data_IF_263320687623
#
_entry.id   IF_263320687623
#
_cell.length_a   1.000
_cell.length_b   1.000
_cell.length_c   1.000
_cell.angle_alpha   90.00
_cell.angle_beta   90.00
_cell.angle_gamma   90.00
#
_symmetry.space_group_name_H-M   'P 1'
#
loop_
_entity.id
_entity.type
_entity.pdbx_description
1 polymer ?
#
# COMPACT_ATOMS: atom_id res chain seq x y z
N UNK A 1 86.85 -29.95 -21.28
CA UNK A 1 87.91 -28.37 -21.75
C UNK A 1 86.79 -27.66 -22.18
N UNK A 2 87.00 -26.85 -20.71
CA UNK A 2 87.54 -25.39 -20.02
C UNK A 2 87.54 -24.32 -21.49
N UNK A 3 86.50 -23.43 -20.99
CA UNK A 3 87.27 -22.01 -21.04
C UNK A 3 85.83 -20.92 -20.71
N UNK A 4 85.75 -20.65 -19.49
CA UNK A 4 85.75 -19.16 -18.73
C UNK A 4 85.27 -17.99 -19.67
N UNK A 5 84.65 -17.63 -18.59
CA UNK A 5 83.80 -16.09 -18.28
C UNK A 5 84.17 -15.14 -19.13
N UNK A 6 83.55 -13.96 -19.98
CA UNK A 6 83.33 -13.16 -18.47
C UNK A 6 82.43 -12.16 -18.18
N UNK A 7 81.84 -11.83 -16.96
CA UNK A 7 81.22 -10.93 -16.23
C UNK A 7 81.57 -9.28 -16.94
N UNK A 8 80.29 -8.62 -17.16
CA UNK A 8 80.26 -7.11 -17.40
C UNK A 8 78.70 -6.59 -16.30
N UNK A 9 79.41 -5.93 -15.92
CA UNK A 9 77.95 -5.25 -14.98
C UNK A 9 77.97 -3.97 -15.49
N UNK A 10 77.06 -3.19 -16.05
CA UNK A 10 77.00 -2.21 -15.20
C UNK A 10 75.85 -1.40 -14.55
N UNK A 11 75.81 -1.25 -13.88
CA UNK A 11 75.02 0.20 -12.49
C UNK A 11 73.50 0.76 -12.54
N UNK A 12 73.08 0.54 -11.61
CA UNK A 12 72.13 1.03 -10.96
C UNK A 12 71.86 2.26 -12.21
N UNK A 13 70.42 2.81 -11.91
CA UNK A 13 69.83 3.86 -12.15
C UNK A 13 68.37 3.39 -10.88
N UNK A 14 68.15 3.64 -9.88
CA UNK A 14 66.97 3.89 -8.75
C UNK A 14 66.36 4.82 -9.44
N UNK A 15 65.02 4.64 -10.35
CA UNK A 15 64.04 5.63 -10.66
C UNK A 15 63.02 5.50 -9.18
N UNK A 16 63.07 6.21 -7.96
CA UNK A 16 62.41 6.44 -7.14
C UNK A 16 60.83 6.93 -8.02
N UNK A 17 60.12 6.20 -8.55
CA UNK A 17 58.82 6.29 -8.57
C UNK A 17 57.74 6.57 -6.95
N UNK A 18 57.97 8.20 -7.14
CA UNK A 18 56.84 8.45 -5.48
C UNK A 18 55.48 8.17 -6.48
N UNK A 19 54.67 7.12 -6.10
CA UNK A 19 53.33 7.20 -5.77
C UNK A 19 52.89 8.13 -4.73
N UNK A 20 52.56 8.99 -5.76
CA UNK A 20 51.15 10.19 -4.47
C UNK A 20 49.77 9.76 -4.49
N UNK A 21 49.40 8.44 -3.69
CA UNK A 21 48.38 7.95 -3.27
C UNK A 21 47.30 9.56 -2.63
N UNK A 22 47.09 9.54 -3.68
CA UNK A 22 45.62 10.69 -3.77
C UNK A 22 44.63 9.73 -2.83
N UNK A 23 44.73 9.70 -1.51
CA UNK A 23 43.65 9.34 -0.83
C UNK A 23 42.47 10.42 -0.60
N UNK A 24 41.28 9.94 -1.85
CA UNK A 24 40.33 10.21 -1.86
C UNK A 24 39.54 10.27 -0.90
N UNK A 25 39.73 11.52 0.28
CA UNK A 25 38.60 11.10 1.34
C UNK A 25 37.06 11.20 0.47
N UNK A 26 36.54 10.30 0.32
CA UNK A 26 35.67 10.10 0.08
C UNK A 26 34.99 10.74 1.59
N UNK A 27 34.41 12.02 1.47
CA UNK A 27 33.25 12.79 2.42
C UNK A 27 32.31 12.10 2.35
N UNK A 28 31.68 11.81 3.81
CA UNK A 28 30.79 10.89 4.20
C UNK A 28 29.50 11.63 3.09
N UNK A 29 28.87 10.88 2.03
CA UNK A 29 27.79 11.64 1.48
C UNK A 29 26.79 11.80 2.62
N UNK A 30 26.56 13.27 3.49
CA UNK A 30 25.53 13.65 4.25
C UNK A 30 24.05 13.18 3.36
N UNK A 31 22.95 12.27 3.87
CA UNK A 31 22.22 12.23 3.37
C UNK A 31 21.44 13.56 3.49
N UNK A 32 20.87 13.63 2.14
CA UNK A 32 19.61 15.02 1.85
C UNK A 32 18.79 15.20 3.03
N UNK A 33 18.92 16.65 3.66
CA UNK A 33 17.60 17.07 4.97
C UNK A 33 16.22 16.96 3.84
N UNK A 34 15.38 15.76 4.54
CA UNK A 34 14.22 16.14 3.71
C UNK A 34 13.65 17.58 3.56
N UNK A 35 13.92 18.63 4.65
CA UNK A 35 13.31 19.99 4.61
C UNK A 35 13.89 20.69 2.95
N UNK A 36 15.23 19.82 2.94
CA UNK A 36 15.71 20.85 1.43
C UNK A 36 15.18 20.22 0.36
N UNK A 37 14.20 19.50 0.09
CA UNK A 37 13.82 19.02 -0.86
C UNK A 37 12.33 20.06 -1.31
N UNK A 38 12.07 20.36 -2.61
CA UNK A 38 11.11 20.86 -3.44
C UNK A 38 9.75 20.42 -2.92
N UNK A 39 9.13 21.69 -2.04
CA UNK A 39 7.71 21.93 -1.81
C UNK A 39 7.81 19.82 -1.19
N UNK A 40 8.09 19.63 0.00
CA UNK A 40 8.50 18.29 1.02
C UNK A 40 6.84 18.31 1.42
N UNK A 41 6.18 17.20 1.23
CA UNK A 41 4.84 17.02 1.03
C UNK A 41 4.85 15.03 2.22
N UNK A 42 5.43 15.33 3.84
CA UNK A 42 5.50 14.21 4.79
C UNK A 42 4.74 13.81 4.84
N UNK A 43 4.49 12.24 4.62
CA UNK A 43 3.45 11.52 4.65
C UNK A 43 3.99 9.81 5.36
N UNK A 44 2.76 9.59 6.22
CA UNK A 44 3.14 8.02 6.87
C UNK A 44 1.65 7.54 6.65
N UNK A 45 1.96 6.04 6.99
CA UNK A 45 0.79 5.16 7.06
C UNK A 45 0.42 4.02 6.46
N UNK A 46 0.26 3.22 5.62
CA UNK A 46 -0.34 1.89 4.61
C UNK A 46 -0.06 2.46 3.22
N UNK A 47 -0.18 1.53 2.74
CA UNK A 47 -0.10 1.47 1.16
C UNK A 47 1.18 1.80 0.57
N UNK A 48 2.37 1.20 0.64
CA UNK A 48 3.54 1.54 0.73
C UNK A 48 3.87 1.44 -0.86
N UNK A 49 3.42 0.62 -1.91
CA UNK A 49 3.51 0.58 -3.37
C UNK A 49 2.86 1.52 -4.01
N UNK A 50 1.62 1.87 -3.64
CA UNK A 50 0.81 3.10 -4.13
C UNK A 50 1.46 4.30 -3.78
N UNK A 51 2.17 4.72 -2.40
CA UNK A 51 2.53 5.68 -2.54
C UNK A 51 3.82 5.70 -3.06
N UNK A 52 4.51 4.72 -2.75
CA UNK A 52 6.08 4.98 -3.93
C UNK A 52 5.87 4.80 -5.49
N UNK A 53 4.61 4.42 -5.86
CA UNK A 53 4.55 4.86 -7.26
C UNK A 53 3.90 6.43 -7.68
N UNK A 54 3.21 6.51 -6.86
CA UNK A 54 2.69 8.38 -6.67
C UNK A 54 3.87 9.03 -6.98
N UNK A 55 4.53 9.04 -5.62
CA UNK A 55 5.72 9.25 -5.43
C UNK A 55 6.83 9.59 -7.03
N UNK A 56 7.15 8.69 -7.43
CA UNK A 56 7.28 8.69 -8.40
C UNK A 56 6.43 9.35 -9.52
N UNK A 57 5.73 9.35 -10.00
CA UNK A 57 4.59 10.13 -10.81
C UNK A 57 5.45 11.49 -10.75
N UNK A 58 4.95 11.66 -8.83
CA UNK A 58 4.83 13.35 -8.68
C UNK A 58 6.15 13.95 -8.89
N UNK A 59 7.38 13.10 -8.82
CA UNK A 59 8.72 13.84 -8.67
C UNK A 59 9.07 14.91 -9.95
N UNK A 60 8.51 14.98 -10.91
CA UNK A 60 8.53 15.91 -11.78
C UNK A 60 7.63 17.38 -11.63
N UNK A 61 6.89 16.88 -10.63
CA UNK A 61 5.68 17.94 -10.69
C UNK A 61 6.07 19.18 -10.05
N UNK A 62 7.46 18.95 -9.05
CA UNK A 62 7.70 20.32 -8.37
C UNK A 62 6.92 19.91 -7.02
N UNK A 63 6.38 18.74 -6.67
CA UNK A 63 6.17 18.19 -5.62
C UNK A 63 6.99 17.17 -4.89
N UNK A 64 7.49 17.12 -3.55
CA UNK A 64 8.47 15.68 -3.34
C UNK A 64 7.45 15.06 -2.29
N UNK A 65 7.14 14.41 -2.81
CA UNK A 65 6.70 12.97 -1.82
C UNK A 65 7.64 12.40 -1.07
N UNK A 66 7.32 12.69 0.73
CA UNK A 66 8.51 12.24 1.78
C UNK A 66 7.88 11.31 2.71
N UNK A 67 8.00 9.66 2.28
CA UNK A 67 7.40 9.27 3.60
C UNK A 67 8.68 8.07 4.55
N UNK A 68 7.62 7.88 5.31
CA UNK A 68 8.16 6.69 6.81
C UNK A 68 6.60 6.17 7.00
N UNK A 69 6.73 5.00 6.06
CA UNK A 69 5.13 4.39 6.46
C UNK A 69 5.63 3.42 7.36
N UNK A 70 4.87 3.51 8.86
CA UNK A 70 4.84 3.11 9.88
C UNK A 70 3.43 2.42 10.73
N UNK A 71 2.13 2.44 9.46
CA UNK A 71 0.92 1.70 9.71
C UNK A 71 -0.09 2.83 10.17
N UNK A 72 -1.22 2.35 9.80
CA UNK A 72 -2.54 3.17 9.60
C UNK A 72 -2.79 3.76 11.62
N UNK A 73 -2.58 3.14 12.35
CA UNK A 73 -3.22 3.54 13.44
C UNK A 73 -1.73 4.73 14.13
N UNK A 74 -0.69 4.61 13.74
CA UNK A 74 0.30 5.54 14.16
C UNK A 74 0.15 6.63 12.95
N UNK A 75 -0.27 6.59 11.66
CA UNK A 75 -0.93 7.51 11.27
C UNK A 75 -1.98 8.38 11.44
N UNK A 76 -3.08 7.97 12.02
CA UNK A 76 -4.37 8.27 12.52
C UNK A 76 -3.91 9.18 13.88
N UNK A 77 -2.66 8.65 14.57
CA UNK A 77 -2.02 9.06 15.83
C UNK A 77 -1.78 10.69 15.48
N UNK A 78 -0.53 10.44 14.52
CA UNK A 78 0.56 11.38 13.88
C UNK A 78 -0.50 13.09 13.72
N UNK A 79 -1.71 12.67 13.01
CA UNK A 79 -2.48 13.44 12.07
C UNK A 79 -3.46 14.11 13.54
N UNK A 80 -4.18 12.98 14.23
CA UNK A 80 -4.58 13.51 15.61
C UNK A 80 -3.92 14.51 16.51
N UNK A 81 -3.41 13.38 17.00
CA UNK A 81 -2.20 14.03 18.39
C UNK A 81 -1.06 15.29 17.86
N UNK A 82 -0.67 14.85 16.37
CA UNK A 82 0.91 15.53 16.22
C UNK A 82 2.07 15.02 16.67
N UNK A 83 1.77 13.64 16.87
CA UNK A 83 3.06 12.70 17.22
C UNK A 83 3.94 12.96 16.05
N UNK A 84 5.24 12.98 16.18
CA UNK A 84 6.11 13.10 15.05
C UNK A 84 6.69 11.87 14.78
N UNK A 85 6.80 11.92 13.29
CA UNK A 85 7.45 10.05 13.18
C UNK A 85 8.76 10.65 12.71
N UNK A 86 9.26 9.65 12.95
CA UNK A 86 10.99 9.43 13.52
C UNK A 86 11.73 9.98 14.56
N UNK A 87 12.62 9.46 15.02
CA UNK A 87 13.55 10.10 16.09
C UNK A 87 14.89 10.27 16.01
N UNK A 88 15.59 10.90 17.13
CA UNK A 88 17.16 10.59 17.05
C UNK A 88 17.83 9.09 16.33
N UNK A 89 17.19 8.35 16.62
CA UNK A 89 18.16 7.10 16.02
C UNK A 89 17.33 6.85 14.75
N UNK A 90 16.30 7.27 14.21
CA UNK A 90 15.27 6.66 13.48
C UNK A 90 15.23 7.93 12.44
N UNK A 91 16.20 8.65 11.67
CA UNK A 91 15.88 9.83 10.82
C UNK A 91 15.21 9.57 9.38
N UNK A 92 15.41 8.08 8.99
CA UNK A 92 15.72 7.91 7.63
C UNK A 92 13.82 8.15 7.03
N UNK A 93 13.94 8.76 5.98
CA UNK A 93 12.60 8.62 5.26
C UNK A 93 13.07 8.53 3.66
N UNK A 94 12.21 7.89 2.64
CA UNK A 94 11.94 7.66 1.33
C UNK A 94 11.50 9.03 0.83
N UNK A 95 11.77 9.32 -0.33
CA UNK A 95 11.18 9.89 -1.33
C UNK A 95 11.99 9.41 -3.13
N UNK A 96 11.80 10.16 -3.84
CA UNK A 96 11.14 9.66 -5.48
C UNK A 96 12.30 10.62 -5.81
N UNK A 97 13.31 10.94 -6.37
CA UNK A 97 13.63 11.61 -7.70
C UNK A 97 13.21 11.32 -8.87
N UNK A 98 13.62 12.08 -9.93
CA UNK A 98 13.46 11.54 -11.39
C UNK A 98 13.06 9.92 -11.58
N UNK A 99 14.17 9.23 -11.37
CA UNK A 99 14.33 7.75 -11.60
C UNK A 99 14.21 7.02 -10.50
N UNK A 100 14.71 7.02 -9.42
CA UNK A 100 15.18 6.23 -8.10
C UNK A 100 14.34 6.72 -6.79
N UNK A 101 13.88 5.92 -5.97
CA UNK A 101 14.19 5.88 -4.41
C UNK A 101 15.07 6.12 -3.96
N UNK A 102 15.28 7.41 -2.98
CA UNK A 102 16.42 7.91 -2.36
C UNK A 102 16.02 7.81 -0.91
N UNK A 103 17.13 8.39 -0.26
CA UNK A 103 16.91 8.57 1.13
C UNK A 103 17.30 10.15 1.60
N UNK A 104 16.39 10.96 2.63
CA UNK A 104 16.75 11.97 3.38
C UNK A 104 16.65 11.72 4.66
N UNK A 105 16.71 12.79 5.16
CA UNK A 105 17.32 13.01 7.05
C UNK A 105 15.82 13.89 7.01
N UNK A 106 15.09 13.00 8.13
CA UNK A 106 14.16 13.86 9.25
C UNK A 106 15.13 14.59 10.20
N UNK A 107 14.23 15.51 10.91
CA UNK A 107 15.11 16.16 12.12
C UNK A 107 14.93 14.70 13.34
N UNK A 108 15.74 15.49 14.05
CA UNK A 108 16.72 14.28 15.25
C UNK A 108 15.18 13.99 16.21
N UNK A 109 14.31 15.25 16.15
CA UNK A 109 13.12 15.43 17.22
C UNK A 109 12.12 14.92 16.59
N UNK A 110 12.26 14.60 15.07
CA UNK A 110 11.02 13.91 14.47
C UNK A 110 10.43 14.63 13.56
N UNK A 111 9.61 14.29 12.73
CA UNK A 111 8.65 15.50 12.08
C UNK A 111 7.04 15.34 11.85
N UNK A 112 6.92 16.34 12.21
CA UNK A 112 5.01 16.42 11.84
C UNK A 112 4.87 16.58 10.63
N UNK A 113 3.53 15.31 10.27
CA UNK A 113 3.75 14.82 8.90
C UNK A 113 2.35 15.32 8.53
N UNK A 114 2.11 16.12 6.88
CA UNK A 114 0.77 16.65 6.55
C UNK A 114 -0.17 15.59 6.29
N UNK A 115 0.02 14.60 5.64
CA UNK A 115 -0.69 13.61 5.26
C UNK A 115 -0.51 12.29 5.56
N UNK A 116 -1.74 12.03 6.95
CA UNK A 116 -1.54 10.33 6.89
C UNK A 116 -2.34 9.47 6.51
N UNK A 117 -2.26 8.31 6.07
CA UNK A 117 -2.78 7.43 5.01
C UNK A 117 -3.20 6.23 6.02
N UNK A 118 -4.53 5.97 6.00
CA UNK A 118 -5.21 5.10 6.95
C UNK A 118 -5.97 3.71 6.13
N UNK A 119 -5.43 3.04 6.12
CA UNK A 119 -6.33 1.82 5.66
C UNK A 119 -7.78 1.26 6.51
N UNK A 120 -7.63 1.90 7.30
CA UNK A 120 -8.94 1.71 7.96
C UNK A 120 -9.87 2.93 8.92
N UNK A 121 -10.94 2.92 9.17
CA UNK A 121 -11.55 4.19 9.76
C UNK A 121 -10.77 4.55 11.21
N UNK A 122 -10.65 5.99 11.17
CA UNK A 122 -9.84 6.57 12.20
C UNK A 122 -10.52 5.92 13.18
N UNK A 123 -11.96 5.83 13.93
CA UNK A 123 -12.06 5.37 14.57
C UNK A 123 -12.49 3.80 15.53
N UNK A 124 -11.42 3.17 14.16
CA UNK A 124 -10.79 1.72 14.27
C UNK A 124 -9.48 1.62 15.18
N UNK A 125 -8.82 2.98 14.81
CA UNK A 125 -7.32 3.01 15.79
C UNK A 125 -7.58 3.22 16.99
N UNK A 126 -8.34 4.93 17.59
CA UNK A 126 -8.70 5.05 18.68
C UNK A 126 -10.17 5.44 18.63
N UNK A 127 -10.88 5.48 20.33
CA UNK A 127 -12.32 5.89 20.54
C UNK A 127 -12.37 7.28 19.82
N UNK A 128 -13.27 7.89 19.15
CA UNK A 128 -13.65 9.13 18.27
C UNK A 128 -15.13 9.40 19.40
N UNK A 129 -15.58 9.40 20.42
CA UNK A 129 -17.26 9.48 20.75
C UNK A 129 -17.61 10.84 20.19
N UNK A 130 -17.02 11.94 19.58
CA UNK A 130 -17.19 12.87 19.12
C UNK A 130 -16.92 13.44 17.62
N UNK A 131 -16.48 12.06 16.81
CA UNK A 131 -16.25 12.52 15.40
C UNK A 131 -14.64 13.15 15.58
N UNK A 132 -14.12 12.99 14.48
CA UNK A 132 -12.86 13.84 13.94
C UNK A 132 -12.84 15.05 14.56
N UNK A 133 -12.34 15.72 15.34
CA UNK A 133 -11.81 17.40 15.11
C UNK A 133 -11.94 17.96 13.88
N UNK A 134 -12.79 18.93 14.14
CA UNK A 134 -13.12 20.00 13.24
C UNK A 134 -11.53 20.60 12.26
N UNK A 135 -10.87 20.60 13.06
CA UNK A 135 -9.52 20.78 12.02
C UNK A 135 -8.98 19.82 11.61
N UNK A 136 -9.58 18.49 11.53
CA UNK A 136 -8.71 17.28 10.78
C UNK A 136 -9.92 16.78 9.56
N UNK A 137 -9.22 17.21 8.07
CA UNK A 137 -10.15 16.61 7.42
C UNK A 137 -9.57 14.69 7.10
N UNK A 138 -10.71 13.93 6.72
CA UNK A 138 -10.79 12.92 6.52
C UNK A 138 -11.42 12.72 5.06
N UNK A 139 -10.69 12.16 3.99
CA UNK A 139 -10.73 12.54 2.47
C UNK A 139 -10.75 11.05 2.33
N UNK A 140 -11.95 10.62 1.40
CA UNK A 140 -11.78 8.96 1.07
C UNK A 140 -10.92 8.78 -0.57
N UNK A 141 -10.02 8.23 -0.56
CA UNK A 141 -9.44 8.62 -1.80
C UNK A 141 -9.85 6.56 -2.17
N UNK A 142 -8.23 5.88 -2.82
CA UNK A 142 -8.74 4.56 -3.43
C UNK A 142 -9.17 3.65 -2.49
N UNK A 143 -9.67 2.61 -2.83
CA UNK A 143 -10.07 1.23 -2.09
C UNK A 143 -9.00 -0.11 -2.19
N UNK A 144 -8.67 -0.34 -0.58
CA UNK A 144 -7.97 -1.51 -0.59
C UNK A 144 -8.71 -3.06 -0.34
N UNK A 145 -8.70 -4.07 -0.58
CA UNK A 145 -9.12 -4.88 -0.37
C UNK A 145 -7.99 -5.55 0.63
N UNK A 146 -8.30 -6.69 0.95
CA UNK A 146 -7.50 -7.54 1.76
C UNK A 146 -7.57 -8.75 2.08
N UNK A 147 -6.92 -9.80 2.10
CA UNK A 147 -7.97 -11.02 1.72
C UNK A 147 -6.90 -11.87 2.70
N UNK A 148 -6.96 -13.50 2.65
CA UNK A 148 -6.41 -14.20 3.57
C UNK A 148 -5.12 -15.25 2.54
N UNK A 149 -4.25 -15.44 2.82
CA UNK A 149 -3.22 -15.57 1.63
C UNK A 149 -2.78 -16.98 2.31
N UNK A 150 -2.23 -17.87 1.45
CA UNK A 150 -1.38 -19.11 1.69
C UNK A 150 0.10 -19.48 0.54
N UNK A 151 0.86 -19.82 0.95
CA UNK A 151 2.03 -20.49 -0.08
C UNK A 151 1.25 -21.09 -1.16
N UNK A 152 1.73 -20.99 -2.38
CA UNK A 152 1.31 -21.28 -3.37
C UNK A 152 1.00 -23.24 -4.12
N UNK A 153 1.64 -23.98 -2.97
CA UNK A 153 1.61 -25.00 -3.64
C UNK A 153 0.73 -25.53 -2.17
N UNK A 154 -0.02 -24.96 -1.22
CA UNK A 154 -0.83 -25.47 -0.65
C UNK A 154 -2.08 -25.44 -1.54
N UNK A 155 -3.54 -26.81 -1.37
CA UNK A 155 -4.90 -26.90 -1.96
C UNK A 155 -6.17 -25.91 -1.19
N UNK A 156 -5.50 -25.35 0.16
CA UNK A 156 -6.87 -24.35 -0.04
C UNK A 156 -7.13 -23.39 -0.60
N UNK A 157 -8.54 -23.24 -1.03
CA UNK A 157 -9.00 -21.95 -1.74
C UNK A 157 -9.88 -21.53 -1.02
N UNK A 158 -10.08 -21.59 0.10
CA UNK A 158 -11.59 -20.48 0.70
C UNK A 158 -11.41 -20.61 2.86
N UNK A 159 -12.04 -19.75 3.03
CA UNK A 159 -11.84 -19.19 4.20
C UNK A 159 -12.96 -18.98 5.12
N UNK A 160 -13.68 -19.42 5.78
CA UNK A 160 -15.09 -18.34 6.37
C UNK A 160 -14.68 -17.59 7.39
N UNK A 161 -15.82 -16.60 7.75
CA UNK A 161 -15.49 -15.95 9.06
C UNK A 161 -15.48 -16.53 10.11
N UNK A 162 -16.26 -17.55 10.01
CA UNK A 162 -16.19 -18.70 11.55
C UNK A 162 -15.04 -18.87 11.70
N UNK A 163 -14.44 -19.50 10.49
CA UNK A 163 -13.25 -20.24 10.24
C UNK A 163 -11.67 -19.57 10.97
N UNK A 164 -11.74 -18.20 10.52
CA UNK A 164 -11.04 -17.53 10.62
C UNK A 164 -10.81 -16.68 12.36
N UNK A 165 -11.97 -16.58 13.05
CA UNK A 165 -12.23 -16.43 14.24
C UNK A 165 -11.45 -17.60 15.32
N UNK A 166 -12.17 -18.86 14.60
CA UNK A 166 -11.49 -19.93 15.15
C UNK A 166 -9.60 -19.78 15.36
N UNK A 167 -9.53 -19.74 14.25
CA UNK A 167 -8.17 -19.85 13.62
C UNK A 167 -6.69 -18.76 14.58
N UNK A 168 -7.31 -17.27 14.29
CA UNK A 168 -6.84 -16.59 14.64
C UNK A 168 -7.13 -16.01 16.01
N UNK A 169 -8.07 -16.66 17.11
CA UNK A 169 -8.53 -16.20 18.29
C UNK A 169 -8.35 -17.29 19.28
N UNK A 170 -8.51 -18.35 18.47
CA UNK A 170 -8.27 -19.83 19.60
C UNK A 170 -6.22 -20.48 18.81
N UNK A 171 -5.91 -20.51 17.90
CA UNK A 171 -4.45 -20.57 17.17
C UNK A 171 -5.09 -22.47 17.90
N UNK A 172 -3.98 -22.78 18.36
CA UNK A 172 -3.82 -24.50 18.52
C UNK A 172 -5.21 -25.07 18.77
N UNK A 173 -5.81 -24.50 20.20
CA UNK A 173 -7.12 -24.89 20.43
C UNK A 173 -8.29 -24.61 19.26
N UNK A 174 -7.77 -24.09 17.91
CA UNK A 174 -9.27 -23.76 17.47
C UNK A 174 -9.91 -24.90 17.00
N UNK A 175 -9.30 -25.61 16.71
CA UNK A 175 -10.39 -27.03 16.17
C UNK A 175 -10.17 -27.36 14.51
N UNK A 176 -9.75 -26.39 13.40
CA UNK A 176 -9.62 -25.84 12.32
C UNK A 176 -8.82 -26.14 11.51
N UNK A 177 -8.97 -27.45 10.99
CA UNK A 177 -8.03 -27.83 10.24
C UNK A 177 -7.77 -27.27 8.88
N UNK A 178 -6.28 -27.18 8.14
CA UNK A 178 -5.47 -27.85 8.62
C UNK A 178 -4.66 -26.54 9.38
N UNK A 179 -5.01 -25.27 10.34
CA UNK A 179 -4.56 -24.70 10.50
C UNK A 179 -5.27 -24.61 11.92
N UNK A 180 -4.59 -25.59 12.87
CA UNK A 180 -4.17 -25.84 14.12
C UNK A 180 -2.92 -25.10 14.71
N UNK A 181 -1.67 -24.92 14.03
CA UNK A 181 -0.09 -25.14 14.45
C UNK A 181 0.05 -23.28 14.20
N UNK A 182 0.00 -22.56 15.62
CA UNK A 182 0.16 -21.08 15.78
C UNK A 182 1.55 -20.89 15.46
N UNK A 183 2.50 -21.60 15.15
CA UNK A 183 3.95 -21.52 13.88
C UNK A 183 3.82 -21.13 12.89
N UNK A 184 2.40 -21.77 11.80
CA UNK A 184 2.52 -21.12 10.91
C UNK A 184 1.21 -20.02 10.40
N UNK A 185 0.51 -19.71 11.69
CA UNK A 185 -0.29 -18.72 11.27
C UNK A 185 0.53 -17.14 11.74
N UNK A 186 0.72 -16.51 10.29
CA UNK A 186 1.30 -15.02 10.39
C UNK A 186 0.78 -13.77 10.55
N UNK A 187 1.03 -13.30 11.28
CA UNK A 187 -0.52 -11.95 11.98
C UNK A 187 0.22 -10.83 11.94
N UNK A 188 -0.24 -9.63 11.80
CA UNK A 188 0.45 -8.28 11.95
C UNK A 188 0.55 -7.69 13.22
N UNK A 189 1.20 -6.70 13.81
CA UNK A 189 0.86 -5.83 14.97
C UNK A 189 -0.41 -5.36 14.40
N UNK A 190 -0.97 -4.63 16.14
CA UNK A 190 -2.20 -4.20 16.74
C UNK A 190 -2.27 -2.86 15.90
N UNK A 191 -1.07 -2.11 15.39
CA UNK A 191 -0.88 -0.63 14.85
C UNK A 191 -1.31 -0.82 13.21
N UNK A 192 -1.24 -2.32 12.52
CA UNK A 192 -1.37 -2.77 11.37
C UNK A 192 -2.95 -2.57 10.39
N UNK A 193 -2.93 -1.41 9.63
CA UNK A 193 -4.30 -1.49 9.69
C UNK A 193 -4.81 -2.61 8.93
N UNK A 194 -4.30 -3.15 8.16
CA UNK A 194 -4.30 -4.94 7.92
C UNK A 194 -5.04 -6.08 8.85
N UNK A 195 -3.98 -5.76 9.34
CA UNK A 195 -4.35 -6.69 11.33
C UNK A 195 -5.83 -5.99 12.18
N UNK A 196 -6.17 -4.60 11.76
CA UNK A 196 -7.06 -4.35 12.74
C UNK A 196 -8.31 -4.30 11.21
N UNK A 197 -8.66 -4.35 10.16
CA UNK A 197 -9.39 -4.62 9.26
C UNK A 197 -10.13 -5.95 9.32
N UNK A 198 -9.19 -6.73 9.47
CA UNK A 198 -9.41 -8.97 9.25
C UNK A 198 -9.55 -8.73 11.15
N UNK A 199 -9.31 -7.73 11.99
CA UNK A 199 -9.83 -8.04 13.50
C UNK A 199 -11.25 -7.64 13.66
N UNK A 200 -11.97 -6.36 12.71
CA UNK A 200 -13.21 -6.11 12.37
C UNK A 200 -13.81 -7.41 12.02
N UNK A 201 -13.21 -7.33 10.56
CA UNK A 201 -13.99 -8.47 9.71
C UNK A 201 -14.32 -10.34 10.08
N UNK A 202 -13.22 -10.84 11.16
CA UNK A 202 -13.26 -11.94 11.73
C UNK A 202 -14.10 -11.87 13.41
N UNK A 203 -13.95 -10.77 13.59
CA UNK A 203 -14.60 -10.45 14.97
C UNK A 203 -13.09 -10.92 16.41
N UNK A 204 -12.21 -11.18 15.95
CA UNK A 204 -10.77 -10.85 16.57
C UNK A 204 -10.04 -10.19 17.10
N UNK A 205 -10.03 -9.34 18.65
CA UNK A 205 -9.57 -8.08 18.49
C UNK A 205 -7.97 -8.35 18.25
N UNK A 206 -7.24 -6.65 17.73
CA UNK A 206 -6.26 -7.43 16.68
C UNK A 206 -4.74 -7.55 18.08
N UNK A 207 -5.17 -7.61 19.41
CA UNK A 207 -4.29 -7.34 20.31
C UNK A 207 -4.76 -9.23 20.44
N UNK A 208 -5.10 -9.76 20.38
CA UNK A 208 -5.55 -10.66 20.89
C UNK A 208 -5.55 -12.12 19.70
N UNK A 209 -4.82 -11.46 18.67
CA UNK A 209 -4.54 -12.71 17.74
C UNK A 209 -3.62 -13.74 18.33
N UNK A 210 -4.32 -15.46 17.73
CA UNK A 210 -2.82 -15.65 17.95
C UNK A 210 -2.06 -15.89 16.47
N UNK A 211 -0.72 -16.79 16.85
CA UNK A 211 0.17 -16.86 15.42
C UNK A 211 1.41 -15.89 15.93
N UNK A 212 2.31 -16.08 14.55
CA UNK A 212 3.79 -15.31 14.80
C UNK A 212 3.75 -14.31 13.76
N UNK A 213 3.86 -13.10 15.16
CA UNK A 213 3.60 -11.71 14.66
C UNK A 213 4.76 -11.12 13.25
N UNK A 214 4.61 -10.87 12.35
CA UNK A 214 5.30 -9.48 11.26
C UNK A 214 5.36 -8.53 11.20
N UNK A 215 6.71 -8.12 10.99
CA UNK A 215 7.14 -6.49 11.42
C UNK A 215 6.97 -5.56 10.13
N UNK A 216 6.34 -6.50 9.03
CA UNK A 216 5.85 -5.82 7.78
C UNK A 216 5.00 -7.14 6.95
N UNK A 217 4.45 -6.39 6.11
CA UNK A 217 4.01 -7.27 4.61
C UNK A 217 5.16 -7.97 4.53
N UNK A 218 6.31 -7.05 4.36
CA UNK A 218 6.98 -8.15 3.00
C UNK A 218 8.06 -8.94 3.94
N UNK A 219 7.79 -8.72 5.48
CA UNK A 219 8.31 -9.91 6.36
C UNK A 219 7.55 -10.86 6.45
N UNK A 220 5.85 -10.32 6.23
CA UNK A 220 4.62 -11.59 6.52
C UNK A 220 5.13 -12.31 4.97
N UNK A 221 5.27 -11.65 3.49
CA UNK A 221 5.31 -12.73 2.76
C UNK A 221 6.76 -13.58 2.24
N UNK A 222 8.09 -12.94 3.36
CA UNK A 222 8.73 -13.93 3.59
C UNK A 222 8.70 -14.85 4.40
N UNK A 223 8.24 -15.16 5.09
CA UNK A 223 7.48 -16.29 6.69
C UNK A 223 6.68 -17.11 5.73
N UNK A 224 5.64 -16.28 4.78
CA UNK A 224 4.72 -17.18 4.19
C UNK A 224 5.36 -18.50 3.18
N UNK A 225 6.39 -17.15 2.39
CA UNK A 225 7.64 -18.59 0.91
C UNK A 225 8.05 -19.64 1.94
N UNK A 226 8.70 -19.15 3.01
CA UNK A 226 9.67 -19.98 3.71
C UNK A 226 9.01 -21.41 4.59
N UNK A 227 7.70 -20.82 4.78
CA UNK A 227 6.89 -22.33 5.27
C UNK A 227 6.91 -23.66 4.59
N UNK A 228 7.67 -24.22 5.62
CA UNK A 228 7.74 -25.81 5.12
C UNK A 228 6.61 -26.78 5.47
N UNK A 229 5.63 -26.18 5.80
CA UNK A 229 3.98 -26.85 6.03
C UNK A 229 3.10 -26.25 5.27
N UNK A 230 3.14 -26.21 3.95
CA UNK A 230 2.15 -24.95 3.34
C UNK A 230 0.71 -25.46 3.43
N UNK A 231 -0.08 -26.50 3.87
CA UNK A 231 -1.39 -26.56 4.29
C UNK A 231 -1.54 -25.84 5.43
N UNK A 232 -1.01 -26.02 6.50
CA UNK A 232 -1.23 -25.24 7.78
C UNK A 232 -0.54 -23.93 7.94
N UNK A 233 -0.02 -23.43 7.02
CA UNK A 233 0.52 -21.99 6.44
C UNK A 233 -0.64 -21.28 6.37
N UNK A 234 -0.70 -20.18 7.02
CA UNK A 234 -2.06 -19.29 6.60
C UNK A 234 -1.55 -17.59 6.76
N UNK A 235 -1.73 -16.14 6.38
CA UNK A 235 -1.22 -14.77 6.56
C UNK A 235 -2.35 -13.87 6.22
N UNK A 236 -2.59 -12.92 6.72
CA UNK A 236 -3.30 -11.39 6.21
C UNK A 236 -2.29 -10.59 4.89
N UNK A 237 -2.53 -10.42 4.02
CA UNK A 237 -2.17 -8.92 3.08
C UNK A 237 -3.33 -8.27 2.45
N UNK A 238 -3.03 -7.22 2.48
CA UNK A 238 -3.88 -6.48 1.23
C UNK A 238 -3.48 -7.10 0.38
N UNK A 239 -4.23 -6.85 -0.86
CA UNK A 239 -4.51 -7.53 -2.13
C UNK A 239 -3.55 -6.62 -3.52
N UNK A 240 -2.61 -5.73 -2.83
CA UNK A 240 -1.92 -5.30 -3.42
C UNK A 240 -0.58 -5.87 -3.47
N UNK A 241 -0.09 -6.32 -2.09
CA UNK A 241 0.62 -7.07 -1.99
C UNK A 241 0.38 -8.65 -2.23
N UNK A 242 -0.58 -9.25 -1.88
CA UNK A 242 -0.63 -10.57 -2.38
C UNK A 242 -0.84 -10.78 -3.94
N UNK A 243 -1.12 -9.66 -4.69
CA UNK A 243 -1.21 -9.65 -6.10
C UNK A 243 0.34 -9.27 -6.54
N UNK A 244 1.00 -8.51 -5.88
CA UNK A 244 2.60 -8.56 -6.55
C UNK A 244 2.91 -9.99 -6.30
N UNK A 245 2.83 -10.92 -5.24
CA UNK A 245 3.31 -12.02 -5.24
C UNK A 245 2.45 -13.28 -5.39
N UNK A 246 2.04 -12.93 -6.40
CA UNK A 246 0.88 -14.82 -7.12
C UNK A 246 2.02 -15.38 -7.58
N UNK A 247 2.92 -14.65 -7.39
CA UNK A 247 3.97 -16.31 -7.97
C UNK A 247 3.91 -17.17 -7.66
N UNK A 248 4.37 -16.99 -5.94
CA UNK A 248 4.62 -17.45 -4.88
C UNK A 248 2.91 -17.68 -3.74
N UNK A 249 2.22 -17.00 -3.56
CA UNK A 249 1.73 -17.07 -2.88
C UNK A 249 0.31 -17.24 -3.75
N UNK A 250 -1.03 -18.03 -2.35
CA UNK A 250 -2.17 -17.87 -3.51
C UNK A 250 -2.96 -16.97 -2.31
N UNK A 251 -4.22 -16.29 -2.54
CA UNK A 251 -5.55 -16.31 -2.35
C UNK A 251 -6.68 -16.83 -1.59
N UNK A 252 -6.91 -16.87 -1.03
CA UNK A 252 -8.41 -17.29 -0.55
C UNK A 252 -9.44 -16.99 -0.62
N UNK A 253 -10.45 -17.47 -1.31
CA UNK A 253 -11.96 -16.70 -1.23
C UNK A 253 -12.18 -16.47 0.37
N UNK A 254 -12.94 -15.37 0.63
CA UNK A 254 -13.55 -15.61 2.44
C UNK A 254 -15.17 -15.02 2.32
N UNK A 255 -15.69 -16.15 2.75
CA UNK A 255 -17.19 -15.87 2.82
C UNK A 255 -17.85 -15.42 4.20
N UNK A 256 -17.93 -14.35 3.67
CA UNK A 256 -18.98 -13.61 5.64
C UNK A 256 -20.07 -14.34 5.99
N UNK A 257 -20.82 -13.86 6.91
CA UNK A 257 -21.93 -14.24 7.20
C UNK A 257 -22.93 -13.79 6.26
N UNK A 258 -23.80 -14.67 6.23
CA UNK A 258 -25.00 -14.70 5.03
C UNK A 258 -24.44 -15.23 3.73
N UNK A 259 -23.60 -15.37 3.61
CA UNK A 259 -23.04 -15.65 2.00
C UNK A 259 -23.21 -16.89 1.61
N UNK A 260 -23.76 -18.00 0.77
CA UNK A 260 -23.54 -19.19 0.25
C UNK A 260 -22.27 -19.67 -0.20
N UNK A 261 -21.44 -18.74 -0.50
CA UNK A 261 -20.21 -18.91 -0.94
C UNK A 261 -18.70 -18.42 -0.89
N UNK A 262 -17.50 -18.68 -0.94
CA UNK A 262 -16.72 -17.77 -0.49
C UNK A 262 -16.48 -16.97 -1.87
N UNK A 263 -16.00 -15.64 -1.57
CA UNK A 263 -15.31 -14.62 -2.85
C UNK A 263 -14.13 -13.98 -2.92
N UNK A 264 -13.62 -14.32 -3.97
CA UNK A 264 -12.30 -13.61 -4.08
C UNK A 264 -12.58 -12.30 -4.42
N UNK A 265 -11.01 -11.31 -4.41
CA UNK A 265 -11.20 -9.91 -4.74
C UNK A 265 -11.83 -9.63 -6.08
N UNK A 266 -11.61 -10.55 -6.75
CA UNK A 266 -11.54 -10.38 -8.29
C UNK A 266 -12.64 -11.58 -8.61
N UNK A 267 -13.00 -11.41 -9.58
CA UNK A 267 -14.27 -12.51 -10.30
C UNK A 267 -13.79 -13.69 -10.27
N UNK A 268 -12.78 -13.72 -10.59
CA UNK A 268 -11.71 -15.17 -10.49
C UNK A 268 -10.69 -15.67 -9.09
N UNK A 269 -10.10 -16.44 -9.09
CA UNK A 269 -8.63 -16.43 -8.26
C UNK A 269 -7.70 -16.01 -9.08
N UNK A 270 -7.71 -15.70 -10.07
CA UNK A 270 -6.49 -15.32 -11.02
C UNK A 270 -6.65 -14.09 -12.01
N UNK A 271 -8.12 -13.30 -11.74
CA UNK A 271 -8.25 -12.25 -12.24
C UNK A 271 -7.72 -10.87 -11.52
N UNK A 272 -7.81 -9.99 -12.23
CA UNK A 272 -7.30 -8.53 -11.58
C UNK A 272 -8.09 -7.48 -11.77
N UNK A 273 -9.51 -8.10 -11.87
CA UNK A 273 -10.83 -7.09 -12.07
C UNK A 273 -11.50 -6.18 -11.11
N UNK A 274 -11.36 -6.79 -9.58
CA UNK A 274 -11.34 -6.82 -8.52
C UNK A 274 -12.90 -6.50 -8.58
N UNK A 275 -13.78 -6.84 -9.53
CA UNK A 275 -14.80 -6.91 -9.65
C UNK A 275 -15.88 -7.47 -8.29
N UNK A 276 -15.87 -8.31 -7.48
CA UNK A 276 -16.63 -8.56 -6.17
C UNK A 276 -15.74 -7.52 -5.14
N UNK A 277 -14.80 -6.92 -5.04
CA UNK A 277 -15.06 -5.59 -4.47
C UNK A 277 -15.59 -4.18 -4.63
N UNK A 278 -15.27 -4.21 -5.89
CA UNK A 278 -16.39 -2.79 -6.60
C UNK A 278 -18.13 -3.24 -6.75
N UNK A 279 -18.09 -4.02 -6.72
CA UNK A 279 -19.53 -4.36 -6.49
C UNK A 279 -20.45 -5.32 -5.33
N UNK A 280 -19.48 -4.89 -4.25
CA UNK A 280 -19.29 -5.55 -3.02
C UNK A 280 -19.88 -6.72 -2.38
N UNK A 281 -19.85 -7.58 -3.39
CA UNK A 281 -19.86 -9.56 -2.93
C UNK A 281 -18.52 -9.45 -2.09
N UNK A 282 -17.39 -9.36 -2.32
CA UNK A 282 -16.14 -9.29 -1.94
C UNK A 282 -16.32 -8.70 -0.12
N UNK A 283 -16.12 -8.66 1.01
CA UNK A 283 -16.59 -8.04 2.32
C UNK A 283 -15.37 -7.56 2.68
N UNK A 284 -14.53 -7.93 2.72
CA UNK A 284 -12.87 -7.25 3.44
C UNK A 284 -12.16 -6.69 2.79
N UNK A 285 -12.77 -5.13 2.71
CA UNK A 285 -12.19 -4.29 2.48
C UNK A 285 -12.69 -2.47 3.05
N UNK A 286 -12.01 -1.47 2.44
CA UNK A 286 -12.33 -0.39 2.31
C UNK A 286 -11.65 1.25 2.13
N UNK A 287 -12.31 2.66 2.00
CA UNK A 287 -11.44 3.29 1.28
C UNK A 287 -10.12 3.06 2.36
N UNK A 288 -9.18 4.19 1.52
CA UNK A 288 -8.01 4.56 1.54
C UNK A 288 -8.59 6.17 2.01
N UNK A 289 -8.24 6.56 3.87
CA UNK A 289 -8.46 7.27 4.60
C UNK A 289 -7.29 8.33 4.53
N UNK A 290 -7.40 9.47 3.60
CA UNK A 290 -6.37 10.46 3.25
C UNK A 290 -6.44 11.74 4.47
N UNK A 291 -5.82 11.74 5.60
CA UNK A 291 -6.51 12.50 7.02
C UNK A 291 -5.18 13.62 6.62
N UNK A 292 -5.82 14.87 6.76
CA UNK A 292 -4.83 15.96 6.94
C UNK A 292 -5.47 16.99 7.57
N UNK A 293 -4.65 17.73 8.17
CA UNK A 293 -4.89 19.09 8.91
C UNK A 293 -5.37 20.17 8.68
N UNK A 294 -6.40 20.80 8.67
CA UNK A 294 -7.10 21.52 7.99
C UNK A 294 -7.19 23.04 8.40
N UNK A 295 -7.08 24.20 7.88
CA UNK A 295 -7.19 25.90 8.39
C UNK A 295 -8.88 25.92 8.42
N UNK A 296 -8.74 26.99 9.13
CA UNK A 296 -10.21 27.64 9.67
C UNK A 296 -11.16 27.62 8.55
N UNK A 297 -10.72 27.70 7.17
CA UNK A 297 -11.91 27.29 5.92
C UNK A 297 -11.82 25.87 5.85
N UNK A 298 -11.84 25.39 6.49
CA UNK A 298 -11.65 23.49 5.90
C UNK A 298 -10.69 23.02 4.88
N UNK A 299 -9.43 23.97 4.71
CA UNK A 299 -8.56 23.30 3.60
C UNK A 299 -7.31 23.19 4.28
N UNK A 300 -6.82 21.71 3.62
CA UNK A 300 -5.38 21.53 3.94
C UNK A 300 -4.17 22.94 4.45
N UNK A 301 -4.14 22.83 5.46
CA UNK A 301 -2.86 23.73 6.23
C UNK A 301 -1.74 23.53 5.24
N UNK A 302 -0.92 22.27 4.58
CA UNK A 302 -0.33 22.47 3.70
C UNK A 302 -0.56 21.94 2.06
N UNK A 303 -0.91 23.41 1.26
CA UNK A 303 -1.61 22.90 -0.05
C UNK A 303 -0.43 21.79 -1.25
N UNK A 304 0.73 21.92 -0.89
CA UNK A 304 1.05 20.63 -1.88
C UNK A 304 0.14 19.42 -1.26
N UNK A 305 0.29 19.03 0.09
CA UNK A 305 -0.70 18.03 0.98
C UNK A 305 -2.33 17.56 0.10
N UNK A 306 -2.89 19.12 0.25
CA UNK A 306 -4.25 19.01 -0.67
C UNK A 306 -4.19 18.78 -1.64
N UNK A 307 -3.18 19.35 -2.34
CA UNK A 307 -3.23 19.00 -4.00
C UNK A 307 -2.70 17.12 -4.34
N UNK A 308 -2.12 16.43 -3.52
CA UNK A 308 -2.00 15.17 -3.18
C UNK A 308 -3.52 14.31 -2.59
N UNK A 309 -4.40 15.33 -2.02
CA UNK A 309 -5.68 14.61 -1.60
C UNK A 309 -6.36 14.86 -3.03
N UNK A 310 -6.13 16.00 -3.67
CA UNK A 310 -7.44 15.81 -4.75
C UNK A 310 -6.99 15.27 -6.21
N UNK A 311 -5.54 14.82 -6.22
CA UNK A 311 -5.25 13.72 -7.29
C UNK A 311 -5.99 12.49 -6.97
N UNK A 312 -5.52 11.52 -5.28
CA UNK A 312 -6.16 10.58 -4.78
C UNK A 312 -7.29 10.26 -4.69
N UNK A 313 -8.20 11.88 -5.06
CA UNK A 313 -9.54 11.96 -4.61
C UNK A 313 -10.42 11.98 -5.95
N UNK A 314 -9.65 11.70 -7.17
CA UNK A 314 -10.03 11.98 -8.60
C UNK A 314 -10.88 13.42 -8.68
N UNK A 315 -10.44 14.27 -7.77
CA UNK A 315 -11.53 15.54 -7.62
C UNK A 315 -10.63 16.86 -8.43
N UNK A 316 -9.09 16.16 -8.77
CA UNK A 316 -8.27 17.77 -9.46
C UNK A 316 -7.28 16.19 -10.71
N UNK A 317 -7.28 16.87 -11.60
CA UNK A 317 -6.08 16.02 -12.78
C UNK A 317 -4.79 16.10 -12.05
N UNK A 318 -4.08 14.84 -12.26
CA UNK A 318 -2.49 14.79 -11.68
C UNK A 318 -1.49 15.30 -12.67
N UNK A 319 -1.22 16.19 -12.52
CA UNK A 319 0.26 16.86 -13.57
C UNK A 319 1.11 15.87 -13.85
N UNK A 320 1.31 16.40 -15.14
CA UNK A 320 2.41 15.68 -15.74
C UNK A 320 1.95 14.32 -16.34
N UNK A 321 0.86 14.70 -17.00
CA UNK A 321 0.06 13.53 -17.82
C UNK A 321 0.16 12.28 -17.13
N UNK A 322 0.14 11.59 -15.98
CA UNK A 322 0.35 10.07 -15.66
C UNK A 322 -1.24 9.90 -15.77
N UNK A 323 -1.35 9.13 -15.61
CA UNK A 323 -2.73 7.85 -15.60
C UNK A 323 -2.37 7.42 -14.23
N UNK A 324 -3.41 8.07 -13.32
CA UNK A 324 -3.65 7.52 -11.96
C UNK A 324 -4.48 6.15 -12.20
N UNK A 325 -5.25 5.99 -12.76
CA UNK A 325 -6.39 4.69 -13.00
C UNK A 325 -5.49 3.36 -12.73
N UNK A 326 -4.53 3.68 -14.19
CA UNK A 326 -3.93 3.11 -14.63
C UNK A 326 -2.61 2.29 -13.42
N UNK A 327 -1.79 3.97 -13.05
CA UNK A 327 -1.30 3.24 -11.92
C UNK A 327 -1.90 2.30 -10.46
N UNK A 328 -3.06 2.98 -9.96
CA UNK A 328 -3.78 2.24 -9.17
C UNK A 328 -4.07 1.04 -9.54
N UNK A 329 -4.58 0.31 -10.29
CA UNK A 329 -4.68 -0.98 -11.10
C UNK A 329 -3.61 -1.66 -11.31
N UNK A 330 -2.86 -1.11 -11.71
CA UNK A 330 -1.23 -1.94 -11.70
C UNK A 330 -0.87 -2.63 -10.06
N UNK A 331 -1.28 -1.29 -9.30
CA UNK A 331 -0.86 -2.02 -7.92
C UNK A 331 -2.21 -2.45 -7.34
N UNK A 332 -3.17 -3.14 -7.95
CA UNK A 332 -4.31 -4.03 -7.69
C UNK A 332 -5.09 -3.37 -6.41
N UNK A 333 -5.22 -1.59 -6.71
CA UNK A 333 -6.06 -1.32 -6.10
C UNK A 333 -7.68 -0.58 -6.28
N UNK A 334 -8.32 -0.48 -6.11
CA UNK A 334 -9.94 0.40 -7.12
C UNK A 334 -9.47 2.18 -6.59
N UNK A 335 -9.67 2.50 -8.01
CA UNK A 335 -10.35 3.97 -7.93
C UNK A 335 -11.43 4.37 -6.91
N UNK A 336 -11.50 4.81 -6.60
CA UNK A 336 -13.01 5.85 -6.19
C UNK A 336 -14.25 5.64 -7.29
N UNK A 337 -13.60 5.99 -8.30
CA UNK A 337 -14.65 6.33 -9.96
C UNK A 337 -14.77 4.55 -10.32
N UNK A 338 -14.34 3.53 -9.78
CA UNK A 338 -14.68 1.98 -10.35
C UNK A 338 -15.30 1.52 -9.45
N UNK A 339 -15.60 2.44 -7.96
CA UNK A 339 -16.86 1.31 -7.11
C UNK A 339 -18.13 1.52 -7.68
N UNK A 340 -19.04 0.65 -7.63
CA UNK A 340 -20.46 0.63 -7.63
C UNK A 340 -21.17 1.18 -5.97
N UNK A 341 -20.24 0.17 -4.92
CA UNK A 341 -21.30 0.49 -3.89
C UNK A 341 -20.08 1.11 -2.79
N UNK A 342 -20.01 1.82 -1.86
CA UNK A 342 -19.50 2.84 -0.75
C UNK A 342 -19.88 2.50 0.52
N UNK A 343 -19.21 2.35 1.74
CA UNK A 343 -19.72 2.26 3.26
C UNK A 343 -19.00 3.35 3.95
N UNK A 344 -19.67 3.46 4.82
CA UNK A 344 -19.56 5.01 5.68
C UNK A 344 -18.62 5.02 7.28
N UNK A 345 -18.22 3.65 7.66
CA UNK A 345 -17.80 2.94 8.60
C UNK A 345 -17.36 1.56 8.22
N UNK A 346 -16.37 1.79 9.21
CA UNK A 346 -15.76 0.05 9.44
C UNK A 346 -16.48 -1.00 8.81
N UNK A 347 -16.47 -2.05 7.99
CA UNK A 347 -16.97 -3.15 7.32
C UNK A 347 -18.74 -3.26 7.76
N UNK A 348 -18.91 -1.17 7.74
CA UNK A 348 -20.56 -1.70 7.85
C UNK A 348 -21.39 -1.39 6.47
N UNK A 349 -22.79 -1.24 6.70
CA UNK A 349 -23.32 -1.52 5.20
C UNK A 349 -23.03 -0.88 4.18
N UNK A 350 -23.38 -1.51 3.18
CA UNK A 350 -23.10 -0.71 1.76
C UNK A 350 -24.54 0.00 1.55
N UNK A 351 -23.62 0.86 0.61
CA UNK A 351 -25.17 1.76 -0.15
C UNK A 351 -24.28 1.57 -1.18
N UNK A 352 -25.10 1.75 -2.57
CA UNK A 352 -24.88 1.99 -3.79
C UNK A 352 -23.93 3.88 -3.98
N UNK A 353 -23.58 3.61 -4.88
CA UNK A 353 -22.51 4.58 -4.98
C UNK A 353 -23.06 4.77 -6.92
N UNK A 354 -22.51 5.83 -7.20
CA UNK A 354 -22.62 6.63 -8.80
C UNK A 354 -21.61 7.38 -8.53
N UNK A 355 -20.18 7.51 -9.06
CA UNK A 355 -19.12 8.58 -9.22
C UNK A 355 -19.45 9.40 -9.76
N UNK A 356 -19.72 10.97 -10.05
CA UNK A 356 -19.91 11.61 -10.99
C UNK A 356 -19.27 11.85 -12.66
N UNK A 357 -17.61 10.74 -12.28
CA UNK A 357 -17.08 10.52 -13.91
C UNK A 357 -16.32 8.92 -13.10
N UNK A 358 -17.80 8.12 -13.62
CA UNK A 358 -17.24 6.47 -13.33
C UNK A 358 -15.98 6.27 -14.41
N UNK A 359 -15.50 5.48 -14.17
CA UNK A 359 -14.27 5.00 -14.81
C UNK A 359 -14.04 3.25 -15.13
N UNK A 360 -15.36 2.62 -14.42
CA UNK A 360 -15.46 0.95 -13.92
C UNK A 360 -14.99 0.17 -15.55
N UNK A 361 -15.36 0.72 -16.31
CA UNK A 361 -14.70 0.17 -17.75
C UNK A 361 -13.44 0.42 -18.21
N UNK A 362 -12.95 1.48 -18.09
CA UNK A 362 -11.53 2.01 -18.13
C UNK A 362 -10.56 1.35 -17.22
N UNK A 363 -10.94 0.97 -16.24
CA UNK A 363 -9.92 0.13 -14.71
C UNK A 363 -10.11 -1.42 -15.07
N UNK A 364 -11.30 -1.09 -15.57
CA UNK A 364 -11.53 -3.03 -16.19
C UNK A 364 -10.56 -3.53 -17.30
N UNK A 365 -10.44 -2.65 -18.37
CA UNK A 365 -9.65 -2.79 -19.20
C UNK A 365 -7.97 -2.46 -18.91
N UNK A 366 -7.35 -1.28 -18.31
CA UNK A 366 -6.31 -1.16 -17.59
C UNK A 366 -5.70 -2.40 -16.80
N UNK A 367 -6.66 -3.01 -16.35
CA UNK A 367 -6.47 -4.06 -15.03
C UNK A 367 -6.05 -5.64 -15.76
N UNK A 368 -7.19 -5.66 -16.79
CA UNK A 368 -6.89 -7.11 -17.30
C UNK A 368 -6.76 -7.24 -18.96
N UNK A 369 -6.55 -6.16 -19.69
CA UNK A 369 -6.21 -6.02 -20.47
C UNK A 369 -7.39 -5.99 -21.76
N UNK A 370 -8.62 -6.09 -21.50
CA UNK A 370 -9.90 -6.11 -22.16
C UNK A 370 -11.31 -5.79 -20.97
N UNK A 371 -12.20 -4.87 -21.67
CA UNK A 371 -13.36 -4.46 -21.04
C UNK A 371 -14.84 -5.30 -22.28
N UNK A 372 -15.27 -5.40 -21.78
CA UNK A 372 -17.42 -5.77 -22.28
C UNK A 372 -17.77 -4.92 -22.65
N UNK A 373 -17.11 -3.27 -22.26
CA UNK A 373 -18.40 -1.66 -22.22
C UNK A 373 -17.81 -1.57 -23.69
N UNK A 374 -18.87 -0.42 -24.38
CA UNK A 374 -18.45 0.00 -25.69
C UNK A 374 -17.57 1.44 -25.49
N UNK A 375 -16.94 0.56 -26.50
CA UNK A 375 -16.02 2.34 -26.82
C UNK A 375 -16.79 3.55 -27.08
N UNK A 376 -16.31 4.98 -27.10
CA UNK A 376 -16.73 6.22 -27.47
C UNK A 376 -15.73 7.07 -27.90
N UNK A 377 -16.44 8.16 -28.05
CA UNK A 377 -15.78 8.96 -28.49
C UNK A 377 -16.42 10.30 -27.34
N UNK A 378 -18.17 10.16 -27.91
CA UNK A 378 -19.03 11.17 -26.93
C UNK A 378 -20.11 10.30 -26.40
N UNK A 379 -20.78 11.49 -25.47
CA UNK A 379 -22.08 10.17 -24.76
C UNK A 379 -23.00 9.98 -25.44
N UNK A 380 -23.63 11.00 -26.61
CA UNK A 380 -24.07 10.31 -27.62
C UNK A 380 -23.95 8.74 -28.13
N UNK A 381 -22.96 8.24 -28.62
CA UNK A 381 -22.60 7.11 -29.01
C UNK A 381 -23.26 5.70 -27.97
N UNK A 382 -23.16 6.26 -26.72
CA UNK A 382 -23.19 5.90 -25.41
C UNK A 382 -24.70 5.07 -25.44
N UNK A 383 -26.08 6.13 -26.06
CA UNK A 383 -27.40 5.55 -26.25
C UNK A 383 -28.04 5.71 -25.26
N UNK A 384 -29.30 5.43 -25.62
CA UNK A 384 -30.61 5.52 -24.18
C UNK A 384 -30.28 5.37 -22.84
N UNK A 385 -30.29 5.84 -21.73
CA UNK A 385 -30.35 5.40 -20.60
C UNK A 385 -29.13 6.03 -19.59
N UNK A 386 -28.59 7.49 -20.27
CA UNK A 386 -27.48 7.98 -19.23
C UNK A 386 -26.07 7.43 -19.34
N UNK A 387 -25.62 6.32 -19.63
CA UNK A 387 -24.31 6.04 -19.90
C UNK A 387 -23.95 7.48 -20.57
N UNK A 388 -22.41 8.11 -19.52
CA UNK A 388 -21.45 8.85 -20.04
C UNK A 388 -20.52 8.15 -20.91
N UNK A 389 -19.76 8.86 -21.32
CA UNK A 389 -18.51 8.48 -22.49
C UNK A 389 -17.29 9.19 -21.43
N UNK A 390 -16.73 8.47 -20.54
CA UNK A 390 -15.97 8.55 -19.41
C UNK A 390 -14.84 7.59 -20.41
N UNK A 391 -13.28 8.29 -19.64
CA UNK A 391 -12.24 7.17 -20.68
C UNK A 391 -12.02 6.91 -21.52
N UNK A 392 -13.13 6.87 -22.60
CA UNK A 392 -12.93 6.44 -24.09
C UNK A 392 -13.86 5.56 -24.05
N UNK A 393 -15.03 5.44 -22.82
CA UNK A 393 -15.93 3.51 -22.74
C UNK A 393 -17.36 4.62 -22.13
N UNK A 394 -18.52 3.83 -22.88
CA UNK A 394 -19.57 3.95 -22.18
C UNK A 394 -19.93 3.88 -20.98
N UNK A 395 -19.89 4.06 -19.66
CA UNK A 395 -19.92 3.97 -18.38
C UNK A 395 -21.20 4.08 -18.01
N UNK A 396 -21.91 2.98 -17.42
CA UNK A 396 -23.52 2.92 -16.47
C UNK A 396 -23.24 4.03 -14.97
N UNK A 397 -23.56 5.32 -15.13
CA UNK A 397 -23.58 5.41 -13.68
C UNK A 397 -24.32 4.60 -12.19
#
# INVERSE_FOLDING_TARGET
MIRSAPRWWPRSVAALLAAAAVLGASSPAHAVLCSALTNPVYITGGGKVAIADLAKALSSSGISLVYKLQGSCLAVDAILNGTPVGSATDTVAAYWDASTEQKCDLPPTGQVVDLGLSDVFPSTCQSLPGGLPSNVGDFFGPVEAYTFVVPKTSTQKVISKAAGYFVFGFGKDSGVDPWTDESFLFVRDASSGTQQMFGAAIGVPPDRWRGVPATSSGDLVTKLIASTKPEATIGILTAEVAGANRATLTTLAYQDVDQSCGYWTDSTPSGFDKRNVRDGHYAVWGPLHLLTKLDGMGYPINKSAGDVVAYLTGTKTAPGGFDLIALLAGANIVPACAMQVRRMSELGPLTSFAPERACGCYFEEVATGKTACKACMSDVECGEGSPKCNYGYCETQ
#
